data_IF_432346216919
#
_entry.id   IF_432346216919
#
_cell.length_a   1.000
_cell.length_b   1.000
_cell.length_c   1.000
_cell.angle_alpha   90.00
_cell.angle_beta   90.00
_cell.angle_gamma   90.00
#
_symmetry.space_group_name_H-M   'P 1'
#
loop_
_entity.id
_entity.type
_entity.pdbx_description
1 polymer ?
#
# COMPACT_ATOMS: atom_id res chain seq x y z
N UNK A 1 8.72 10.88 1.66
CA UNK A 1 7.79 9.44 2.43
C UNK A 1 9.19 8.79 1.74
N UNK A 2 9.76 8.13 1.87
CA UNK A 2 11.10 7.31 0.83
C UNK A 2 10.35 5.95 0.69
N UNK A 3 9.56 5.47 1.48
CA UNK A 3 9.07 4.26 1.06
C UNK A 3 7.66 3.51 1.87
N UNK A 4 6.75 2.88 1.65
CA UNK A 4 5.91 2.85 2.36
C UNK A 4 5.72 0.68 2.23
N UNK A 5 5.96 0.04 3.49
CA UNK A 5 5.56 -1.37 3.36
C UNK A 5 4.93 -1.66 4.19
N UNK A 6 3.41 -2.73 3.04
CA UNK A 6 2.14 -3.34 3.63
C UNK A 6 3.04 -4.64 3.95
N UNK A 7 2.65 -5.34 4.85
CA UNK A 7 2.87 -6.73 5.36
C UNK A 7 1.32 -7.24 5.77
N UNK A 8 1.43 -8.95 5.22
CA UNK A 8 0.75 -9.36 5.24
C UNK A 8 0.95 -10.73 5.84
N UNK A 9 0.04 -11.44 6.67
CA UNK A 9 0.65 -12.60 7.14
C UNK A 9 2.33 -12.98 7.53
N UNK A 10 2.78 -11.73 8.14
CA UNK A 10 4.22 -11.92 8.88
C UNK A 10 5.01 -11.75 7.83
N UNK A 11 4.89 -10.86 6.29
CA UNK A 11 5.78 -10.92 5.21
C UNK A 11 5.31 -9.79 4.56
N UNK A 12 6.42 -9.01 3.84
CA UNK A 12 6.01 -7.88 3.44
C UNK A 12 5.42 -8.50 1.88
N UNK A 13 4.14 -7.84 2.00
CA UNK A 13 3.34 -8.09 0.64
C UNK A 13 3.29 -7.04 -0.62
N UNK A 14 3.45 -5.61 -0.09
CA UNK A 14 3.64 -4.86 -0.73
C UNK A 14 4.60 -4.15 -0.33
N UNK A 15 5.50 -3.44 -1.62
CA UNK A 15 6.80 -1.97 -0.99
C UNK A 15 6.89 -0.88 -1.97
N UNK A 16 6.69 0.10 -1.89
CA UNK A 16 6.81 1.39 -2.98
C UNK A 16 6.96 2.59 -2.38
N UNK A 17 7.07 3.97 -3.00
CA UNK A 17 6.23 4.75 -2.88
C UNK A 17 4.61 5.15 -3.24
N UNK A 18 4.17 6.17 -1.70
CA UNK A 18 2.64 6.15 -2.46
C UNK A 18 2.19 6.09 -3.92
N UNK A 19 3.04 6.43 -4.38
CA UNK A 19 2.23 6.98 -6.07
C UNK A 19 2.00 5.41 -6.70
N UNK A 20 3.38 4.69 -6.44
CA UNK A 20 3.53 3.80 -7.08
C UNK A 20 2.49 2.40 -6.04
N UNK A 21 2.38 2.38 -5.19
CA UNK A 21 1.09 1.54 -4.33
C UNK A 21 -0.19 2.10 -4.70
N UNK A 22 -0.56 3.29 -5.09
CA UNK A 22 -1.69 3.72 -5.47
C UNK A 22 -2.11 2.84 -6.89
N UNK A 23 -0.65 3.29 -8.07
CA UNK A 23 -0.97 2.38 -8.93
C UNK A 23 -1.04 1.15 -9.24
N UNK A 24 -0.33 0.26 -8.16
CA UNK A 24 -0.27 -0.66 -8.44
C UNK A 24 -1.51 -1.55 -8.50
N UNK A 25 -2.64 -0.62 -7.63
CA UNK A 25 -3.85 -0.85 -7.27
C UNK A 25 -4.40 -2.24 -6.68
N UNK A 26 -3.33 -2.25 -5.33
CA UNK A 26 -3.28 -3.24 -4.35
C UNK A 26 -3.67 -3.19 -2.87
N UNK A 27 -3.34 -3.92 -2.16
CA UNK A 27 -3.75 -3.89 -0.73
C UNK A 27 -3.88 -2.73 -0.32
N UNK A 28 -2.77 -2.02 -0.81
CA UNK A 28 -2.43 -0.24 0.02
C UNK A 28 -3.35 0.68 -0.69
N UNK A 29 -3.56 0.11 -1.70
CA UNK A 29 -4.97 1.01 -2.56
C UNK A 29 -5.96 1.19 -2.07
N UNK A 30 -6.77 -0.18 -1.75
CA UNK A 30 -7.45 -0.81 -0.90
C UNK A 30 -8.09 0.06 0.50
N UNK A 31 -6.99 0.10 0.86
CA UNK A 31 -6.57 0.59 1.99
C UNK A 31 -6.83 2.30 2.13
N UNK A 32 -6.14 2.62 1.88
CA UNK A 32 -6.40 4.33 1.01
C UNK A 32 -7.73 4.91 0.96
N UNK A 33 -8.30 4.03 -0.23
CA UNK A 33 -9.34 4.36 -0.56
C UNK A 33 -10.46 3.91 0.66
N UNK A 34 -10.60 3.19 1.30
CA UNK A 34 -11.30 3.16 2.98
C UNK A 34 -11.15 3.85 3.68
N UNK A 35 -10.52 4.69 3.63
CA UNK A 35 -9.83 5.76 4.59
C UNK A 35 -10.30 7.37 4.25
N UNK A 36 -10.48 7.43 2.84
CA UNK A 36 -10.70 8.86 2.31
C UNK A 36 -12.68 8.80 2.20
N UNK A 37 -13.12 8.18 3.29
CA UNK A 37 -14.86 8.12 3.03
C UNK A 37 -15.06 8.13 4.30
#
# INVERSE_FOLDING_TARGET
ADKICVVSGGKIAEQGTHQELIKMNGIYAKLVEHAVN
#
